data_IF_470529527927
#
_entry.id   IF_470529527927
#
_cell.length_a   1.000
_cell.length_b   1.000
_cell.length_c   1.000
_cell.angle_alpha   90.00
_cell.angle_beta   90.00
_cell.angle_gamma   90.00
#
_symmetry.space_group_name_H-M   'P 1'
#
loop_
_entity.id
_entity.type
_entity.pdbx_description
1 polymer ?
#
# COMPACT_ATOMS: atom_id res chain seq x y z
N UNK A 1 12.83 -0.05 -10.33
CA UNK A 1 11.89 0.08 -10.24
C UNK A 1 10.77 -0.38 -11.38
N UNK A 2 9.99 -0.91 -10.58
CA UNK A 2 8.59 -1.68 -11.12
C UNK A 2 7.18 -1.28 -11.28
N UNK A 3 6.47 -0.85 -12.29
CA UNK A 3 5.35 -0.14 -12.57
C UNK A 3 4.59 -1.51 -12.77
N UNK A 4 3.50 -2.29 -11.89
CA UNK A 4 2.73 -3.25 -12.13
C UNK A 4 1.45 -2.24 -12.13
N UNK A 5 0.78 -2.54 -13.58
CA UNK A 5 -0.58 -1.86 -14.22
C UNK A 5 -2.01 -3.57 -13.71
N UNK A 6 -2.66 -3.33 -12.85
CA UNK A 6 -3.60 -4.42 -13.18
C UNK A 6 -4.62 -4.52 -14.48
N UNK A 7 -4.43 -5.51 -14.86
CA UNK A 7 -6.17 -5.46 -16.10
C UNK A 7 -7.28 -6.05 -15.15
N UNK A 8 -7.63 -6.73 -13.86
CA UNK A 8 -8.95 -6.93 -13.10
C UNK A 8 -9.50 -5.29 -12.95
N UNK A 9 -9.07 -4.01 -12.49
CA UNK A 9 -9.20 -3.07 -12.24
C UNK A 9 -8.20 -1.59 -12.51
N UNK A 10 -8.96 -0.58 -12.88
CA UNK A 10 -8.33 0.21 -13.22
C UNK A 10 -7.24 0.74 -11.68
N UNK A 11 -6.04 0.27 -11.52
CA UNK A 11 -4.89 0.31 -10.95
C UNK A 11 -4.24 -0.11 -10.78
N UNK A 12 -2.99 0.17 -10.03
CA UNK A 12 -1.64 0.06 -10.34
C UNK A 12 -0.99 0.16 -8.93
N UNK A 13 0.12 -0.47 -9.02
CA UNK A 13 1.19 -0.93 -8.01
C UNK A 13 2.48 -0.61 -8.48
N UNK A 14 3.33 0.63 -7.67
CA UNK A 14 4.68 0.72 -8.14
C UNK A 14 5.90 0.22 -6.93
N UNK A 15 6.40 -0.43 -7.23
CA UNK A 15 7.45 -0.86 -6.43
C UNK A 15 8.70 -0.11 -6.46
N UNK A 16 9.67 0.39 -5.75
CA UNK A 16 10.99 1.64 -6.23
C UNK A 16 11.73 0.48 -6.35
N UNK A 17 12.22 -0.51 -5.67
CA UNK A 17 13.29 -1.75 -5.90
C UNK A 17 12.72 -2.93 -6.16
N UNK A 18 13.44 -3.76 -7.06
CA UNK A 18 13.25 -5.59 -7.62
C UNK A 18 14.08 -6.03 -5.98
N UNK A 19 13.25 -7.32 -6.70
CA UNK A 19 13.64 -8.54 -6.24
C UNK A 19 13.83 -8.34 -4.50
N UNK A 20 13.49 -7.10 -3.96
CA UNK A 20 13.33 -7.40 -2.04
C UNK A 20 11.49 -7.13 -1.74
N UNK A 21 10.83 -7.65 -0.83
CA UNK A 21 9.85 -7.15 -0.26
C UNK A 21 9.12 -5.64 0.21
N UNK A 22 8.51 -4.75 -0.81
CA UNK A 22 8.08 -4.07 -0.28
C UNK A 22 6.66 -3.57 0.27
N UNK A 23 7.04 -2.03 1.36
CA UNK A 23 5.69 -1.86 1.74
C UNK A 23 5.87 -0.22 1.28
N UNK A 24 3.93 -0.06 2.00
CA UNK A 24 3.93 1.29 1.41
C UNK A 24 2.59 1.64 1.71
N UNK A 25 1.68 2.64 0.87
CA UNK A 25 0.42 3.40 0.93
C UNK A 25 -0.06 2.36 -0.62
N UNK A 26 -1.42 1.93 -0.12
CA UNK A 26 -2.88 1.95 -1.40
C UNK A 26 -3.56 3.21 -1.20
N UNK A 27 -3.61 4.43 -2.09
CA UNK A 27 -4.61 5.36 -1.60
C UNK A 27 -5.93 4.47 -3.48
N UNK A 28 -7.07 5.46 -2.86
CA UNK A 28 -8.53 5.36 -3.74
C UNK A 28 -8.93 6.79 -3.90
N UNK A 29 -8.79 7.11 -5.58
CA UNK A 29 -9.13 8.76 -5.72
C UNK A 29 -9.85 8.24 -6.84
N UNK A 30 -10.67 9.43 -7.50
CA UNK A 30 -11.18 9.30 -9.28
C UNK A 30 -10.04 9.50 -9.92
N UNK A 31 -9.09 9.79 -10.07
CA UNK A 31 -7.85 9.58 -10.42
C UNK A 31 -6.46 9.82 -9.80
N UNK A 32 -5.32 9.11 -9.76
CA UNK A 32 -4.17 8.52 -8.96
C UNK A 32 -3.36 8.69 -9.88
N UNK A 33 -2.13 9.80 -10.00
CA UNK A 33 -0.97 9.41 -11.47
C UNK A 33 0.07 8.66 -10.87
N UNK A 34 -0.01 7.87 -11.95
CA UNK A 34 1.79 7.01 -11.47
C UNK A 34 3.21 7.53 -11.06
N UNK A 35 2.87 9.14 -11.51
CA UNK A 35 4.46 9.77 -11.04
C UNK A 35 4.36 10.28 -9.76
N UNK A 36 3.03 10.31 -9.43
CA UNK A 36 2.93 10.85 -8.02
C UNK A 36 3.52 9.78 -7.02
N UNK A 37 2.65 8.50 -7.53
CA UNK A 37 3.40 6.96 -6.49
C UNK A 37 4.27 7.04 -6.78
N UNK A 38 5.06 6.70 -7.91
CA UNK A 38 6.22 6.51 -7.49
C UNK A 38 7.47 7.56 -6.72
N UNK A 39 7.01 8.98 -6.39
CA UNK A 39 7.74 9.40 -5.76
C UNK A 39 7.80 8.99 -4.50
N UNK A 40 6.22 8.75 -3.55
CA UNK A 40 5.90 8.09 -2.59
C UNK A 40 6.78 6.84 -2.55
N UNK A 41 6.49 6.27 -3.66
CA UNK A 41 7.41 4.35 -3.09
C UNK A 41 8.88 4.82 -2.86
N UNK A 42 9.47 5.67 -3.76
CA UNK A 42 10.84 6.43 -3.60
C UNK A 42 10.90 6.87 -2.11
N UNK A 43 10.39 8.04 -1.37
CA UNK A 43 10.48 8.15 0.00
C UNK A 43 10.29 6.89 1.08
N UNK A 44 9.42 6.11 0.57
CA UNK A 44 9.13 4.71 1.51
C UNK A 44 10.60 4.33 1.26
N UNK A 45 11.50 3.94 0.20
CA UNK A 45 13.06 3.44 0.31
C UNK A 45 13.83 3.95 0.76
N UNK A 46 13.54 5.48 1.00
CA UNK A 46 14.56 6.02 2.08
C UNK A 46 13.98 6.07 3.38
N UNK A 47 12.75 5.98 3.80
CA UNK A 47 12.65 5.69 5.33
C UNK A 47 13.31 4.22 5.67
N UNK A 48 12.72 3.17 4.85
CA UNK A 48 12.98 1.94 5.36
C UNK A 48 15.22 1.82 5.18
N UNK A 49 15.37 2.71 4.43
CA UNK A 49 16.87 2.67 4.25
C UNK A 49 17.02 3.59 5.94
N UNK A 50 17.01 4.86 6.20
CA UNK A 50 17.32 5.57 7.00
C UNK A 50 17.31 4.46 8.23
N UNK A 51 16.34 3.68 8.36
CA UNK A 51 16.12 2.61 9.81
C UNK A 51 16.80 1.52 9.83
N UNK A 52 17.97 1.12 8.42
CA UNK A 52 18.20 0.23 8.68
C UNK A 52 17.58 -1.26 7.74
N UNK A 53 16.57 -1.33 7.58
CA UNK A 53 15.46 -1.94 7.05
C UNK A 53 15.74 -2.29 5.44
N UNK A 54 16.25 -3.87 5.58
CA UNK A 54 15.93 -4.38 3.99
C UNK A 54 14.90 -4.70 3.29
N UNK A 55 13.95 -3.33 3.10
CA UNK A 55 12.63 -3.59 2.47
C UNK A 55 13.11 -2.63 1.59
N UNK A 56 11.90 -2.69 0.57
CA UNK A 56 11.93 -1.71 -0.74
C UNK A 56 10.50 -0.87 -0.06
N UNK A 57 10.25 0.34 -1.08
CA UNK A 57 8.92 1.66 -0.61
C UNK A 57 8.72 1.23 -1.84
N UNK A 58 6.71 1.06 -1.58
CA UNK A 58 5.46 0.65 -2.81
C UNK A 58 4.70 1.69 -1.96
N UNK A 59 3.94 2.07 -3.79
CA UNK A 59 2.85 2.76 -3.29
C UNK A 59 1.87 2.76 -4.50
N UNK A 60 0.52 2.49 -4.36
CA UNK A 60 -0.15 2.20 -5.07
C UNK A 60 -1.46 2.90 -5.17
N UNK A 61 -2.28 2.64 -6.63
CA UNK A 61 -3.60 3.52 -6.43
C UNK A 61 -4.69 2.79 -7.14
N UNK A 62 -5.75 2.92 -6.78
CA UNK A 62 -6.99 2.65 -7.13
C UNK A 62 -8.15 3.81 -7.58
N UNK A 63 -8.27 3.64 -8.95
CA UNK A 63 -8.82 4.50 -9.92
C UNK A 63 -10.09 4.17 -10.22
N UNK A 64 -11.55 5.28 -9.21
CA UNK A 64 -12.39 5.01 -8.85
C UNK A 64 -13.18 5.97 -8.12
N UNK A 65 -14.25 6.11 -9.29
CA UNK A 65 -15.23 7.47 -8.64
C UNK A 65 -16.34 6.51 -7.56
N UNK A 66 -16.79 7.43 -6.28
CA UNK A 66 -17.41 7.03 -5.19
C UNK A 66 -17.86 6.01 -5.22
N UNK A 67 -18.96 5.77 -5.64
CA UNK A 67 -20.28 4.30 -6.05
C UNK A 67 -19.74 3.09 -6.77
N UNK A 68 -18.23 3.45 -7.12
CA UNK A 68 -17.73 1.91 -7.74
C UNK A 68 -16.55 1.72 -6.87
N UNK A 69 -16.41 2.56 -5.60
CA UNK A 69 -14.88 2.55 -5.11
C UNK A 69 -14.84 1.08 -4.04
N UNK A 70 -15.79 0.71 -3.37
CA UNK A 70 -16.17 -0.44 -2.27
C UNK A 70 -15.68 -1.57 -3.92
N UNK A 71 -15.98 -1.77 -4.86
CA UNK A 71 -15.94 -2.82 -5.51
C UNK A 71 -14.47 -2.85 -6.30
N UNK A 72 -13.86 -2.00 -6.45
CA UNK A 72 -12.41 -1.79 -7.23
C UNK A 72 -11.41 -1.86 -6.04
N UNK A 73 -11.87 -1.54 -4.63
CA UNK A 73 -10.82 -1.91 -3.98
C UNK A 73 -10.84 -3.49 -3.76
N UNK A 74 -12.08 -4.49 -3.69
CA UNK A 74 -12.13 -5.71 -3.43
C UNK A 74 -11.28 -6.54 -4.91
N UNK A 75 -11.70 -5.89 -5.52
CA UNK A 75 -10.80 -6.47 -7.07
C UNK A 75 -9.28 -6.34 -6.78
N UNK A 76 -9.14 -5.00 -6.99
CA UNK A 76 -7.18 -4.62 -5.82
C UNK A 76 -6.69 -5.42 -5.29
N UNK A 77 -7.35 -5.73 -4.13
CA UNK A 77 -7.21 -6.65 -2.75
C UNK A 77 -7.28 -8.21 -3.50
N UNK A 78 -7.85 -8.91 -4.39
CA UNK A 78 -8.11 -10.29 -4.65
C UNK A 78 -6.81 -9.95 -6.29
N UNK A 79 -6.83 -9.20 -6.78
CA UNK A 79 -5.27 -8.86 -7.88
C UNK A 79 -4.22 -9.00 -7.13
N UNK A 80 -3.75 -8.49 -6.00
CA UNK A 80 -2.41 -8.64 -5.37
C UNK A 80 -2.47 -9.25 -4.42
N UNK A 81 -3.57 -10.23 -3.85
CA UNK A 81 -3.42 -11.45 -2.57
C UNK A 81 -2.24 -12.25 -2.43
N UNK A 82 -2.06 -12.40 -3.54
CA UNK A 82 -0.94 -13.74 -3.63
C UNK A 82 0.39 -13.30 -3.05
N UNK A 83 0.87 -12.01 -3.35
CA UNK A 83 2.20 -10.53 -3.15
C UNK A 83 2.03 -10.77 -1.71
N UNK A 84 0.48 -10.13 -1.21
CA UNK A 84 0.26 -9.72 0.08
C UNK A 84 0.16 -10.94 0.89
N UNK A 85 -0.10 -12.08 0.57
CA UNK A 85 0.07 -13.08 1.47
C UNK A 85 1.72 -13.69 1.42
N UNK A 86 2.43 -13.93 0.66
CA UNK A 86 3.43 -14.02 0.87
C UNK A 86 4.70 -12.71 1.79
N UNK A 87 4.00 -11.83 1.51
CA UNK A 87 4.83 -10.85 2.37
C UNK A 87 5.49 -9.87 1.42
N UNK A 88 5.38 -10.11 0.17
CA UNK A 88 6.29 -9.43 -0.94
C UNK A 88 5.72 -8.01 -0.57
N UNK A 89 4.22 -7.81 -0.79
CA UNK A 89 3.55 -6.55 -0.86
C UNK A 89 2.96 -6.13 -0.03
N UNK A 90 3.31 -5.26 1.27
CA UNK A 90 2.64 -4.89 2.26
C UNK A 90 2.08 -3.08 2.08
N UNK A 91 0.67 -3.03 2.04
CA UNK A 91 -0.37 -2.20 1.43
C UNK A 91 -0.75 -1.53 3.06
N UNK A 92 -1.00 -0.50 3.31
CA UNK A 92 -1.40 -0.20 4.16
C UNK A 92 -2.78 1.01 3.58
N UNK A 93 -4.03 1.27 3.89
CA UNK A 93 -5.33 1.75 3.54
C UNK A 93 -4.78 3.28 3.96
N UNK A 94 -4.72 3.98 2.73
CA UNK A 94 -3.93 5.48 3.05
C UNK A 94 -5.57 6.27 2.35
N UNK A 95 -5.29 7.31 2.09
CA UNK A 95 -6.46 8.00 2.00
C UNK A 95 -7.64 7.94 0.53
N UNK A 96 -9.01 7.66 0.81
CA UNK A 96 -10.22 7.37 -0.05
C UNK A 96 -10.54 5.81 0.82
N UNK A 97 -9.71 5.00 1.36
CA UNK A 97 -9.91 3.92 2.05
C UNK A 97 -11.27 3.48 3.12
N UNK A 98 -12.02 3.67 3.46
CA UNK A 98 -12.60 3.14 4.42
C UNK A 98 -12.51 1.85 5.31
N UNK A 99 -12.94 1.81 6.35
CA UNK A 99 -13.00 0.80 7.66
C UNK A 99 -13.29 -0.63 6.67
N UNK A 100 -14.24 -1.03 5.95
CA UNK A 100 -14.60 -1.77 5.18
C UNK A 100 -13.80 -2.14 3.83
N UNK A 101 -13.10 -1.47 3.71
CA UNK A 101 -12.19 -1.52 2.39
C UNK A 101 -10.68 -1.86 2.68
N UNK A 102 -10.54 -1.33 4.28
CA UNK A 102 -9.17 -1.38 4.70
C UNK A 102 -9.39 -2.68 5.27
N UNK A 103 -10.52 -3.26 5.73
CA UNK A 103 -10.35 -4.62 6.44
C UNK A 103 -10.13 -5.95 4.82
N UNK A 104 -10.65 -5.35 4.18
CA UNK A 104 -10.72 -6.04 2.54
C UNK A 104 -9.10 -6.13 2.44
N UNK A 105 -8.55 -5.08 2.51
CA UNK A 105 -7.16 -4.98 2.36
C UNK A 105 -6.27 -6.38 2.61
N UNK A 106 -6.90 -6.08 3.97
CA UNK A 106 -6.21 -6.62 5.07
C UNK A 106 -6.01 -7.87 5.52
N UNK A 107 -6.69 -8.66 4.47
CA UNK A 107 -7.41 -10.04 4.37
C UNK A 107 -6.14 -10.73 3.85
N UNK A 108 -5.55 -11.56 4.48
CA UNK A 108 -4.80 -12.67 4.19
C UNK A 108 -3.27 -11.44 4.43
N UNK A 109 -2.71 -10.39 4.99
CA UNK A 109 -1.83 -9.87 5.01
C UNK A 109 -1.05 -10.56 6.51
N UNK A 110 -0.26 -11.00 6.05
CA UNK A 110 0.91 -11.86 7.65
C UNK A 110 1.11 -10.67 8.70
N UNK A 111 1.19 -9.67 8.39
CA UNK A 111 1.37 -8.74 9.70
C UNK A 111 0.02 -9.15 11.24
N UNK A 112 1.23 -9.23 11.78
CA UNK A 112 -0.34 -9.50 13.45
C UNK A 112 -1.09 -8.58 13.57
N UNK A 113 -2.07 -9.43 13.86
CA UNK A 113 -3.48 -8.31 14.04
C UNK A 113 -2.72 -7.08 15.54
N UNK A 114 -1.66 -7.33 16.43
CA UNK A 114 -1.48 -6.21 17.46
C UNK A 114 -0.71 -5.09 16.39
N UNK A 115 -0.01 -5.46 15.59
CA UNK A 115 0.73 -4.35 14.72
C UNK A 115 -0.55 -3.72 14.25
N UNK A 116 -1.71 -3.64 13.77
CA UNK A 116 -2.87 -3.00 13.31
C UNK A 116 -3.73 -2.17 14.28
N UNK A 117 -3.51 -2.59 15.55
CA UNK A 117 -3.92 -2.01 17.07
C UNK A 117 -2.93 -0.77 16.86
N UNK A 118 -1.39 -1.15 17.08
CA UNK A 118 -0.80 -0.05 17.87
C UNK A 118 0.04 0.80 16.59
N UNK A 119 -0.09 0.73 15.33
CA UNK A 119 0.67 1.07 14.17
C UNK A 119 0.28 2.57 14.20
N UNK A 120 -0.80 3.04 14.04
CA UNK A 120 -1.19 4.66 14.71
C UNK A 120 -0.26 5.34 15.56
N UNK A 121 -0.29 4.54 16.52
CA UNK A 121 -0.07 5.40 18.25
C UNK A 121 1.36 5.01 17.72
N UNK A 122 2.17 4.03 17.03
CA UNK A 122 4.12 4.27 16.93
C UNK A 122 3.97 5.02 16.02
N UNK A 123 2.84 5.15 14.84
CA UNK A 123 3.77 6.76 13.87
C UNK A 123 3.30 7.94 14.69
N UNK A 124 2.47 8.43 15.15
CA UNK A 124 2.36 9.68 15.70
C UNK A 124 3.04 9.51 16.94
N UNK A 125 3.76 8.73 17.45
CA UNK A 125 4.80 8.81 18.50
C UNK A 125 6.08 9.31 17.96
N UNK A 126 6.68 8.52 16.79
CA UNK A 126 7.57 8.56 15.99
C UNK A 126 7.91 9.99 15.27
N UNK A 127 6.47 10.62 15.02
CA UNK A 127 6.75 12.18 14.29
C UNK A 127 6.85 13.11 15.59
N UNK A 128 6.58 12.90 16.85
CA UNK A 128 6.62 13.54 18.17
C UNK A 128 8.00 13.47 18.31
N UNK A 129 8.93 12.34 17.91
CA UNK A 129 10.47 12.07 18.45
C UNK A 129 11.36 12.54 17.34
N UNK A 130 11.21 13.19 16.29
CA UNK A 130 12.09 13.61 14.98
C UNK A 130 12.05 15.06 15.42
#
# INVERSE_FOLDING_TARGET
>A
MQLQRLESVDAFVVRDLEGVPAAGVVRSAPKILTDGATWLARSMTYRFASFERRAGGASAGVNARPDDRAAAIASFASAVEADVAAGELLLEPGKGIDADGAAVLRAGDPRPDDWWAAHHDLTAAGVLAG
#
